data_IF_302781360626
#
_entry.id   IF_302781360626
#
_cell.length_a   1.000
_cell.length_b   1.000
_cell.length_c   1.000
_cell.angle_alpha   90.00
_cell.angle_beta   90.00
_cell.angle_gamma   90.00
#
_symmetry.space_group_name_H-M   'P 1'
#
loop_
_entity.id
_entity.type
_entity.pdbx_description
1 polymer ?
#
# COMPACT_ATOMS: atom_id res chain seq x y z
N UNK A 1 1.80 -14.31 -5.98
CA UNK A 1 1.16 -13.18 -4.66
C UNK A 1 0.78 -13.81 -3.55
N UNK A 2 -0.14 -15.22 -4.21
CA UNK A 2 -1.46 -15.47 -3.22
C UNK A 2 -0.48 -16.94 -2.15
N UNK A 3 0.22 -17.30 -2.52
CA UNK A 3 1.66 -18.07 -1.38
C UNK A 3 1.84 -16.83 -0.27
N UNK A 4 2.46 -15.48 -1.19
CA UNK A 4 2.89 -14.30 -0.27
C UNK A 4 1.48 -13.90 0.99
N UNK A 5 -0.04 -13.99 0.14
CA UNK A 5 -1.09 -13.35 0.70
C UNK A 5 -1.30 -14.21 2.32
N UNK A 6 -1.43 -15.84 1.77
CA UNK A 6 -1.39 -16.73 2.72
C UNK A 6 -0.14 -16.69 4.47
N UNK A 7 0.91 -16.68 3.98
CA UNK A 7 1.87 -16.12 4.74
C UNK A 7 1.94 -14.96 5.64
N UNK A 8 1.48 -13.97 4.77
CA UNK A 8 1.11 -12.95 5.48
C UNK A 8 -0.28 -12.54 6.65
N UNK A 9 -0.81 -13.55 6.54
CA UNK A 9 -2.15 -14.04 6.82
C UNK A 9 -1.99 -15.01 8.42
N UNK A 10 -1.06 -15.63 7.99
CA UNK A 10 -1.26 -16.75 8.93
C UNK A 10 0.09 -16.74 10.07
N UNK A 11 1.35 -16.03 9.06
CA UNK A 11 2.47 -15.82 10.18
C UNK A 11 2.83 -14.65 10.51
N UNK A 12 3.73 -14.02 11.50
CA UNK A 12 4.67 -13.30 11.75
C UNK A 12 5.08 -12.35 10.85
N UNK A 13 4.97 -10.72 10.75
CA UNK A 13 5.58 -9.93 10.00
C UNK A 13 7.60 -10.51 10.15
N UNK A 14 8.07 -11.02 11.26
CA UNK A 14 9.53 -12.05 11.39
C UNK A 14 9.56 -12.96 10.07
N UNK A 15 8.11 -13.47 9.93
CA UNK A 15 8.27 -14.51 8.78
C UNK A 15 8.14 -13.96 7.29
N UNK A 16 7.24 -13.29 7.39
CA UNK A 16 6.16 -12.81 5.94
C UNK A 16 6.86 -11.79 5.35
N UNK A 17 7.89 -10.89 6.12
CA UNK A 17 8.60 -10.25 5.22
C UNK A 17 9.52 -10.66 4.62
N UNK A 18 10.36 -11.69 5.03
CA UNK A 18 11.66 -12.26 4.40
C UNK A 18 11.32 -13.19 3.21
N UNK A 19 9.93 -13.60 3.38
CA UNK A 19 9.24 -14.36 2.88
C UNK A 19 8.52 -14.16 1.31
N UNK A 20 8.12 -12.49 1.53
CA UNK A 20 7.68 -11.77 0.68
C UNK A 20 9.19 -11.42 -0.34
N UNK A 21 10.62 -11.13 0.40
CA UNK A 21 11.63 -10.67 -0.58
C UNK A 21 12.12 -12.25 -1.04
N UNK A 22 12.21 -13.45 -0.66
CA UNK A 22 12.59 -14.22 -1.25
C UNK A 22 11.69 -14.69 -2.55
N UNK A 23 10.65 -14.51 -2.45
CA UNK A 23 9.22 -15.22 -3.77
C UNK A 23 9.34 -13.92 -4.32
N UNK A 24 9.48 -12.47 -4.15
CA UNK A 24 9.45 -10.99 -4.79
C UNK A 24 10.42 -11.69 -6.04
N UNK A 25 9.57 -11.41 -7.38
CA UNK A 25 10.07 -11.37 -8.43
C UNK A 25 10.24 -10.02 -9.02
N UNK A 26 11.00 -9.13 -9.00
CA UNK A 26 11.42 -7.72 -9.81
C UNK A 26 11.50 -7.78 -11.39
N UNK A 27 11.44 -8.85 -11.85
CA UNK A 27 11.33 -9.14 -13.03
C UNK A 27 10.01 -8.81 -13.86
N UNK A 28 9.03 -9.40 -13.19
CA UNK A 28 7.72 -9.46 -13.17
C UNK A 28 6.49 -8.79 -11.94
N UNK A 29 6.99 -8.24 -11.14
CA UNK A 29 6.28 -7.10 -10.20
C UNK A 29 7.42 -6.39 -10.12
N UNK A 30 6.38 -5.20 -9.76
CA UNK A 30 7.01 -3.85 -9.38
C UNK A 30 6.43 -3.07 -7.83
N UNK A 31 7.31 -2.79 -7.16
CA UNK A 31 6.73 -1.98 -5.99
C UNK A 31 6.60 -0.26 -6.19
N UNK A 32 5.50 0.20 -5.63
CA UNK A 32 4.72 1.41 -5.90
C UNK A 32 4.65 2.20 -4.26
N UNK A 33 5.09 3.19 -4.05
CA UNK A 33 4.41 4.10 -2.96
C UNK A 33 3.67 4.97 -3.05
N UNK A 34 2.65 5.16 -2.26
CA UNK A 34 1.50 5.64 -2.96
C UNK A 34 0.92 6.58 -1.81
N UNK A 35 0.94 8.24 -1.83
CA UNK A 35 0.65 9.11 -0.69
C UNK A 35 -0.46 9.52 -1.20
N UNK A 36 -1.51 10.12 -0.68
CA UNK A 36 -2.48 10.93 -0.63
C UNK A 36 -2.00 12.35 -1.42
N UNK A 37 -2.52 13.35 -2.66
CA UNK A 37 -2.23 14.50 -2.40
C UNK A 37 -2.91 15.16 -1.78
N UNK A 38 -4.34 15.21 -0.87
CA UNK A 38 -5.04 16.38 -0.37
C UNK A 38 -5.23 16.14 0.75
N UNK A 39 -4.23 15.99 1.79
CA UNK A 39 -4.68 15.21 3.46
C UNK A 39 -5.47 16.23 4.03
N UNK A 40 -5.08 17.35 3.52
CA UNK A 40 -6.11 18.76 4.02
C UNK A 40 -7.59 18.33 3.68
N UNK A 41 -8.17 17.56 2.61
CA UNK A 41 -9.37 16.96 2.98
C UNK A 41 -9.62 15.81 3.71
N UNK A 42 -8.63 14.99 4.68
CA UNK A 42 -8.89 14.13 5.61
C UNK A 42 -9.53 14.81 6.89
N UNK A 43 -10.70 14.85 6.95
CA UNK A 43 -11.07 15.26 8.25
C UNK A 43 -11.34 14.36 9.22
N UNK A 44 -11.34 13.19 8.62
CA UNK A 44 -11.94 12.39 9.87
C UNK A 44 -10.86 10.76 9.48
N UNK A 45 -10.34 10.58 10.32
CA UNK A 45 -9.59 9.01 10.74
C UNK A 45 -10.60 7.71 9.72
N UNK A 46 -12.30 7.59 9.68
CA UNK A 46 -13.09 7.19 9.49
C UNK A 46 -13.34 7.25 8.24
N UNK A 47 -13.67 8.66 7.88
CA UNK A 47 -13.85 8.92 6.33
C UNK A 47 -12.86 8.30 5.58
N UNK A 48 -11.63 8.63 6.08
CA UNK A 48 -10.44 8.44 5.11
C UNK A 48 -10.43 6.59 5.31
N UNK A 49 -11.04 5.58 6.42
CA UNK A 49 -10.78 4.64 6.05
C UNK A 49 -11.85 3.62 5.06
N UNK A 50 -12.87 5.17 4.81
CA UNK A 50 -13.61 4.29 4.29
C UNK A 50 -13.54 4.55 2.46
N UNK A 51 -12.65 5.20 2.17
CA UNK A 51 -12.30 5.90 1.33
C UNK A 51 -11.37 4.95 0.95
N UNK A 52 -10.53 4.58 1.07
CA UNK A 52 -9.61 3.51 1.11
C UNK A 52 -10.51 2.55 1.11
N UNK A 53 -11.29 1.39 1.66
CA UNK A 53 -12.03 0.48 1.68
C UNK A 53 -12.97 0.96 0.32
N UNK A 54 -13.21 1.88 -0.24
CA UNK A 54 -14.23 2.09 -1.46
C UNK A 54 -13.32 2.03 -2.86
N UNK A 55 -11.81 1.97 -2.87
CA UNK A 55 -10.79 1.96 -3.39
C UNK A 55 -10.51 0.72 -3.79
N UNK A 56 -10.48 -0.14 -2.54
CA UNK A 56 -9.86 -1.25 -2.65
C UNK A 56 -11.17 -2.48 -3.36
N UNK A 57 -12.90 -1.73 -3.40
CA UNK A 57 -14.17 -2.55 -3.90
C UNK A 57 -13.72 -2.48 -5.14
N UNK A 58 -13.46 -1.41 -6.14
CA UNK A 58 -13.16 -0.53 -7.18
C UNK A 58 -12.06 -1.19 -7.80
N UNK A 59 -11.21 -1.70 -7.02
CA UNK A 59 -10.25 -2.50 -7.47
C UNK A 59 -10.16 -4.05 -7.08
N UNK A 60 -11.24 -4.48 -7.10
CA UNK A 60 -11.73 -6.16 -6.65
C UNK A 60 -11.18 -6.76 -7.42
N UNK A 61 -11.08 -7.04 -9.26
CA UNK A 61 -10.94 -7.72 -10.08
C UNK A 61 -9.27 -7.76 -10.29
N UNK A 62 -8.33 -6.31 -9.76
CA UNK A 62 -7.07 -6.30 -9.04
C UNK A 62 -6.34 -7.38 -8.36
N UNK A 63 -6.98 -7.31 -6.94
CA UNK A 63 -6.66 -7.81 -6.28
C UNK A 63 -6.20 -9.60 -6.50
N UNK A 64 -6.25 -9.95 -7.47
CA UNK A 64 -5.97 -11.35 -7.64
C UNK A 64 -4.69 -11.32 -7.91
N UNK A 65 -4.19 -10.42 -8.62
CA UNK A 65 -2.70 -10.01 -9.07
C UNK A 65 -1.58 -9.10 -8.14
N UNK A 66 -2.11 -8.19 -7.57
CA UNK A 66 -1.75 -7.15 -6.61
C UNK A 66 -2.34 -7.68 -4.84
N UNK A 67 -1.13 -6.83 -4.30
CA UNK A 67 -0.77 -6.60 -2.48
C UNK A 67 -0.77 -5.44 -2.76
N UNK A 68 -1.48 -4.40 -1.33
CA UNK A 68 -1.11 -3.44 -0.66
C UNK A 68 -1.51 -3.38 0.89
N UNK A 69 -0.25 -2.54 1.08
CA UNK A 69 -1.02 -2.21 2.95
C UNK A 69 -0.39 -0.80 2.74
N UNK A 70 -2.02 -0.57 2.64
CA UNK A 70 -2.67 1.38 2.97
C UNK A 70 -2.82 1.49 4.70
N UNK A 71 -1.73 2.70 4.68
CA UNK A 71 -1.78 2.73 6.31
C UNK A 71 -2.09 4.56 6.28
N UNK A 72 -3.67 4.26 7.37
CA UNK A 72 -3.61 5.84 7.78
C UNK A 72 -3.02 6.21 8.91
N UNK A 73 -2.21 7.50 8.55
CA UNK A 73 -0.90 7.93 10.04
C UNK A 73 -2.04 9.34 10.40
N UNK A 74 -1.81 9.48 11.57
CA UNK A 74 -2.08 10.74 11.91
C UNK A 74 -3.79 10.54 13.21
N UNK A 75 -4.39 11.61 13.20
CA UNK A 75 -5.82 12.23 14.48
C UNK A 75 -6.73 12.73 12.80
N UNK A 76 -7.70 12.83 14.06
CA UNK A 76 -8.90 13.71 13.08
C UNK A 76 -8.56 15.08 12.69
N UNK A 77 -9.14 15.40 11.75
CA UNK A 77 -8.54 16.62 11.27
C UNK A 77 -7.20 17.27 10.67
N UNK A 78 -5.92 15.91 11.79
CA UNK A 78 -4.92 16.21 11.28
C UNK A 78 -3.88 14.43 10.55
N UNK A 79 -4.60 14.17 9.40
CA UNK A 79 -4.37 12.59 9.27
C UNK A 79 -3.71 12.90 7.65
N UNK A 80 -3.34 11.72 7.18
CA UNK A 80 -2.76 11.28 5.65
C UNK A 80 -2.69 9.94 5.07
N UNK A 81 -3.03 9.91 4.24
CA UNK A 81 -2.99 8.21 3.53
C UNK A 81 -1.90 7.84 2.79
N UNK A 82 -1.07 6.97 3.38
CA UNK A 82 0.23 6.51 2.29
C UNK A 82 0.01 4.59 2.59
N UNK A 83 0.93 4.44 1.44
CA UNK A 83 0.83 2.95 1.20
C UNK A 83 1.50 2.65 0.44
N UNK A 84 2.34 0.65 0.58
CA UNK A 84 3.25 0.55 -0.07
C UNK A 84 2.09 -0.76 -1.06
N UNK A 85 2.25 -0.36 -2.29
CA UNK A 85 1.58 -1.09 -3.26
C UNK A 85 2.89 -1.97 -4.51
N UNK A 86 1.89 -3.33 -4.35
CA UNK A 86 2.84 -4.42 -5.13
C UNK A 86 1.77 -5.00 -6.04
N UNK A 87 2.36 -4.99 -7.36
CA UNK A 87 1.56 -5.60 -8.40
C UNK A 87 2.21 -6.33 -9.38
N UNK A 88 1.42 -7.17 -10.21
CA UNK A 88 2.31 -7.65 -11.68
C UNK A 88 2.05 -6.81 -12.60
N UNK A 89 3.58 -6.73 -13.29
CA UNK A 89 4.08 -5.27 -14.08
C UNK A 89 4.87 -4.60 -13.87
N UNK A 90 5.37 -3.89 -14.62
CA UNK A 90 6.47 -2.32 -14.36
C UNK A 90 5.91 -1.57 -14.54
N UNK A 91 4.59 -1.06 -15.25
CA UNK A 91 3.76 0.19 -15.10
C UNK A 91 2.81 0.14 -13.76
N UNK A 92 2.29 1.77 -14.15
CA UNK A 92 0.88 2.05 -13.27
C UNK A 92 -0.42 0.54 -13.63
N UNK A 93 -0.55 -0.02 -12.67
CA UNK A 93 -1.78 -0.96 -12.95
C UNK A 93 -2.87 -0.26 -13.67
N UNK A 94 -3.48 1.33 -12.87
CA UNK A 94 -4.45 1.96 -12.84
C UNK A 94 -4.41 2.25 -14.77
N UNK A 95 -3.15 2.49 -15.22
CA UNK A 95 -4.02 2.47 -17.02
C UNK A 95 -4.20 2.11 -17.64
N UNK A 96 -3.88 0.34 -16.84
CA UNK A 96 -4.55 -0.57 -17.91
C UNK A 96 -6.11 -0.47 -17.87
N UNK A 97 -7.29 0.19 -17.11
CA UNK A 97 -8.46 0.14 -17.11
C UNK A 97 -9.04 1.26 -16.70
N UNK A 98 -9.79 2.05 -17.30
CA UNK A 98 -10.50 3.22 -17.10
C UNK A 98 -11.34 3.24 -16.07
N UNK A 99 -11.45 2.10 -15.77
CA UNK A 99 -12.47 2.03 -14.07
C UNK A 99 -11.90 2.10 -13.27
N UNK A 100 -10.40 1.81 -13.49
CA UNK A 100 -9.28 2.21 -11.86
C UNK A 100 -8.69 3.53 -12.02
N UNK A 101 -9.15 4.38 -12.55
CA UNK A 101 -8.47 5.49 -13.30
C UNK A 101 -9.13 6.67 -12.26
N UNK A 102 -9.97 6.05 -11.38
CA UNK A 102 -11.24 6.93 -10.67
C UNK A 102 -10.58 7.62 -9.27
N UNK A 103 -9.31 6.94 -8.12
CA UNK A 103 -8.97 7.48 -7.39
C UNK A 103 -7.44 7.75 -7.41
N UNK A 104 -6.95 6.89 -8.79
CA UNK A 104 -5.51 6.82 -8.27
C UNK A 104 -4.92 7.99 -8.66
N UNK A 105 -5.48 9.42 -9.49
CA UNK A 105 -4.86 10.41 -9.57
C UNK A 105 -4.92 11.01 -8.37
N UNK A 106 -5.46 11.15 -7.12
CA UNK A 106 -5.64 11.83 -6.02
C UNK A 106 -4.67 10.92 -5.24
N UNK A 107 -3.78 10.39 -5.62
CA UNK A 107 -2.50 9.54 -4.97
C UNK A 107 -1.28 10.33 -5.80
N UNK A 108 0.01 10.18 -4.98
CA UNK A 108 1.59 10.15 -5.84
C UNK A 108 1.54 8.82 -6.31
N UNK A 109 2.12 8.68 -7.14
CA UNK A 109 2.43 7.00 -7.32
C UNK A 109 4.54 7.11 -7.46
N UNK A 110 4.99 6.61 -6.88
CA UNK A 110 6.73 6.89 -6.80
C UNK A 110 6.60 5.21 -6.98
N UNK A 111 7.41 4.77 -8.13
CA UNK A 111 8.17 3.33 -8.12
C UNK A 111 9.62 3.08 -7.42
N UNK A 112 9.35 2.09 -6.42
CA UNK A 112 10.41 1.76 -5.49
C UNK A 112 11.41 1.05 -5.85
N UNK A 113 12.31 1.32 -5.61
CA UNK A 113 13.39 -0.16 -6.02
C UNK A 113 13.70 -1.09 -5.14
N UNK A 114 13.57 -2.24 -5.63
CA UNK A 114 13.17 -3.30 -4.63
C UNK A 114 14.51 -3.53 -4.14
N UNK A 115 16.00 -3.36 -5.09
CA UNK A 115 17.51 -3.66 -4.12
C UNK A 115 17.54 -2.35 -3.06
N UNK A 116 17.25 -1.43 -3.25
CA UNK A 116 17.51 -0.57 -2.18
C UNK A 116 16.89 -0.21 -0.55
N UNK A 117 17.80 -0.60 0.00
CA UNK A 117 17.62 -0.62 1.76
C UNK A 117 16.41 0.07 1.93
N UNK A 118 16.14 1.61 1.67
CA UNK A 118 15.17 2.10 1.68
C UNK A 118 14.25 1.81 1.45
N UNK A 119 13.72 1.22 0.30
CA UNK A 119 12.45 0.21 -0.44
C UNK A 119 12.44 -1.03 0.76
N UNK A 120 13.05 -1.37 1.33
CA UNK A 120 13.44 -2.65 2.07
C UNK A 120 12.54 -2.03 3.23
N UNK A 121 13.13 -1.37 4.41
CA UNK A 121 13.35 -0.45 5.11
C UNK A 121 11.13 -0.03 4.83
N UNK A 122 10.96 0.97 4.14
CA UNK A 122 9.74 1.09 3.77
C UNK A 122 8.96 -0.02 3.69
N UNK A 123 8.62 -1.11 2.61
CA UNK A 123 8.38 -2.56 3.01
C UNK A 123 7.84 -2.80 4.37
N UNK A 124 9.02 -3.18 4.98
CA UNK A 124 8.73 -3.51 6.17
C UNK A 124 7.88 -2.86 7.11
N UNK A 125 8.45 -1.41 7.06
CA UNK A 125 7.53 -0.44 8.15
C UNK A 125 6.07 -0.36 7.72
N UNK A 126 5.61 -0.16 6.98
CA UNK A 126 4.09 -0.79 6.46
C UNK A 126 3.23 -1.95 6.30
N UNK A 127 4.12 -3.00 6.02
CA UNK A 127 3.61 -4.08 6.35
C UNK A 127 3.37 -4.67 7.54
N UNK A 128 4.48 -4.23 8.70
CA UNK A 128 4.21 -4.48 10.15
C UNK A 128 3.50 -3.24 10.96
N UNK A 129 2.83 -1.98 9.87
CA UNK A 129 2.11 -1.35 10.68
C UNK A 129 2.90 -0.62 11.55
N UNK A 130 4.39 -0.65 12.07
CA UNK A 130 5.09 -0.46 12.91
C UNK A 130 5.10 1.66 12.42
N UNK A 131 5.27 1.57 11.48
CA UNK A 131 6.25 3.25 11.18
C UNK A 131 5.59 4.50 11.42
N UNK A 132 6.22 5.36 11.05
CA UNK A 132 5.66 6.46 11.90
C UNK A 132 5.37 7.61 9.93
N UNK A 133 4.36 8.20 9.71
CA UNK A 133 4.45 8.68 8.06
C UNK A 133 5.56 9.70 8.52
N UNK A 134 5.67 10.49 6.89
CA UNK A 134 7.03 11.36 6.61
C UNK A 134 7.02 12.31 7.23
N UNK A 135 5.75 12.53 7.98
CA UNK A 135 5.73 14.01 8.64
C UNK A 135 5.87 13.57 10.51
N UNK A 136 6.27 12.29 10.45
CA UNK A 136 6.31 11.72 11.90
C UNK A 136 4.80 11.71 12.45
N UNK A 137 3.93 11.44 11.34
CA UNK A 137 2.48 11.31 12.36
C UNK A 137 2.76 9.51 12.71
N UNK A 138 1.82 9.41 13.84
CA UNK A 138 1.85 7.84 14.64
C UNK A 138 1.03 7.34 13.48
N UNK A 139 0.97 6.04 13.41
CA UNK A 139 0.00 4.95 12.54
C UNK A 139 -1.34 4.72 13.31
N UNK A 140 -2.36 5.22 12.44
CA UNK A 140 -3.89 5.21 13.47
C UNK A 140 -4.74 3.49 13.06
N UNK A 141 -4.63 3.21 11.66
CA UNK A 141 -5.40 2.51 11.26
C UNK A 141 -4.41 1.70 9.63
N UNK A 142 -5.04 0.78 9.45
CA UNK A 142 -4.56 -0.18 8.32
C UNK A 142 -5.12 -0.77 7.49
N UNK A 143 -5.32 -0.80 6.64
CA UNK A 143 -6.00 -1.57 5.38
C UNK A 143 -4.71 -2.78 5.01
N UNK A 144 -5.13 -3.67 4.76
CA UNK A 144 -4.58 -4.67 3.53
C UNK A 144 -5.06 -4.89 2.34
N UNK A 145 -4.72 -4.71 1.05
CA UNK A 145 -5.30 -5.05 -0.36
C UNK A 145 -4.67 -6.58 -0.64
N UNK A 146 -5.52 -7.72 -0.25
CA UNK A 146 -5.62 -8.54 -0.98
C UNK A 146 -6.52 -9.38 -1.97
#
# INVERSE_FOLDING_TARGET
MDEFKRCYSNEDESVSIPFFWEKFDPENYSIWFAEYKYPEELSKVFMSCNLITGMFQRLDKMRKQAFASVCLFGVDDDSTISGVWVWRGHELAFTLSPDWQIDYESYNWKKLDPKSEETKKIVKDYFSWSGTDSAGRKFNQGKIFK
#
